data_IF_248296630587
#
_entry.id   IF_248296630587
#
_cell.length_a   1.000
_cell.length_b   1.000
_cell.length_c   1.000
_cell.angle_alpha   90.00
_cell.angle_beta   90.00
_cell.angle_gamma   90.00
#
_symmetry.space_group_name_H-M   'P 1'
#
loop_
_entity.id
_entity.type
_entity.pdbx_description
1 polymer ?
#
# COMPACT_ATOMS: atom_id res chain seq x y z
N UNK A 1 6.17 -13.52 -15.97
CA UNK A 1 5.13 -13.04 -15.20
C UNK A 1 4.14 -12.76 -15.26
N UNK A 2 3.41 -12.70 -16.33
CA UNK A 2 2.59 -12.35 -17.08
C UNK A 2 1.95 -13.49 -17.52
N UNK A 3 2.95 -14.43 -17.97
CA UNK A 3 2.23 -16.32 -18.38
C UNK A 3 1.95 -16.74 -17.54
N UNK A 4 2.30 -16.66 -16.27
CA UNK A 4 1.99 -17.50 -15.37
C UNK A 4 0.87 -17.19 -14.70
N UNK A 5 0.45 -15.56 -14.87
CA UNK A 5 -0.88 -15.10 -14.23
C UNK A 5 -2.34 -15.46 -15.19
N UNK A 6 -1.90 -15.43 -16.66
CA UNK A 6 -2.64 -16.11 -17.47
C UNK A 6 -3.00 -17.70 -17.77
N UNK A 7 -2.04 -18.41 -17.12
CA UNK A 7 -1.88 -19.99 -17.02
C UNK A 7 -2.68 -19.96 -15.89
N UNK A 8 -2.72 -19.50 -14.93
CA UNK A 8 -3.66 -19.63 -13.76
C UNK A 8 -5.04 -18.96 -14.10
N UNK A 9 -5.21 -17.83 -15.15
CA UNK A 9 -6.56 -17.31 -15.11
C UNK A 9 -7.98 -17.49 -14.14
N UNK A 10 -9.33 -17.67 -14.41
CA UNK A 10 -9.79 -17.48 -13.01
C UNK A 10 -9.79 -18.87 -11.76
N UNK A 11 -8.88 -19.33 -11.84
CA UNK A 11 -8.35 -20.60 -11.13
C UNK A 11 -7.83 -19.97 -10.05
N UNK A 12 -7.27 -21.20 -9.12
CA UNK A 12 -6.19 -20.79 -7.97
C UNK A 12 -4.98 -21.16 -7.73
N UNK A 13 -3.79 -20.69 -7.62
CA UNK A 13 -2.96 -21.01 -8.29
C UNK A 13 -1.84 -19.96 -7.33
N UNK A 14 -0.68 -20.70 -7.35
CA UNK A 14 0.97 -19.96 -6.47
C UNK A 14 2.20 -19.40 -7.76
N UNK A 15 2.16 -18.61 -7.65
CA UNK A 15 2.97 -18.13 -8.84
C UNK A 15 4.29 -17.64 -7.44
N UNK A 16 5.35 -18.65 -7.86
CA UNK A 16 6.54 -18.21 -6.78
C UNK A 16 7.98 -17.53 -7.87
N UNK A 17 8.13 -16.90 -6.93
CA UNK A 17 9.02 -15.71 -8.31
C UNK A 17 10.67 -15.85 -7.89
N UNK A 18 11.60 -15.86 -8.49
CA UNK A 18 12.80 -16.40 -8.53
C UNK A 18 13.77 -15.16 -8.03
N UNK A 19 14.95 -15.24 -7.11
CA UNK A 19 15.68 -14.46 -6.62
C UNK A 19 16.16 -13.60 -7.57
N UNK A 20 16.33 -12.00 -7.68
CA UNK A 20 16.67 -11.45 -9.23
C UNK A 20 16.54 -9.80 -9.10
N UNK A 21 16.58 -9.33 -9.89
CA UNK A 21 15.90 -7.81 -10.71
C UNK A 21 14.85 -7.83 -11.77
N UNK A 22 13.11 -7.76 -11.44
CA UNK A 22 12.67 -8.25 -12.37
C UNK A 22 12.30 -6.98 -12.90
N UNK A 23 12.04 -6.62 -14.18
CA UNK A 23 11.87 -6.12 -15.17
C UNK A 23 10.18 -5.84 -16.11
N UNK A 24 9.14 -6.89 -15.35
CA UNK A 24 7.95 -7.81 -15.84
C UNK A 24 7.37 -7.58 -14.80
N UNK A 25 5.89 -6.93 -15.12
CA UNK A 25 5.19 -6.49 -14.69
C UNK A 25 4.11 -7.80 -14.77
N UNK A 26 2.24 -7.56 -13.54
CA UNK A 26 1.75 -8.68 -14.63
C UNK A 26 0.38 -7.70 -14.06
N UNK A 27 -0.94 -8.07 -15.10
CA UNK A 27 -2.26 -7.60 -14.32
C UNK A 27 -2.98 -8.98 -14.29
N UNK A 28 -3.60 -9.01 -13.19
CA UNK A 28 -4.15 -10.30 -12.62
C UNK A 28 -6.03 -9.93 -12.37
N UNK A 29 -6.43 -10.58 -13.66
CA UNK A 29 -7.81 -9.83 -14.68
C UNK A 29 -8.95 -10.73 -13.18
N UNK A 30 -8.65 -12.19 -13.01
CA UNK A 30 -9.38 -12.79 -12.40
C UNK A 30 -9.24 -13.88 -11.51
N UNK A 31 -9.53 -14.51 -10.69
CA UNK A 31 -8.81 -15.96 -9.97
C UNK A 31 -8.32 -15.40 -8.36
N UNK A 32 -7.69 -16.53 -8.02
CA UNK A 32 -7.28 -16.58 -6.38
C UNK A 32 -5.83 -16.57 -6.90
N UNK A 33 -4.78 -15.57 -6.68
CA UNK A 33 -3.43 -15.83 -6.88
C UNK A 33 -2.65 -15.54 -5.74
N UNK A 34 -1.35 -16.20 -5.58
CA UNK A 34 -0.46 -15.89 -4.54
C UNK A 34 1.07 -16.17 -5.00
N UNK A 35 1.13 -14.41 -5.19
CA UNK A 35 3.12 -13.98 -5.67
C UNK A 35 3.69 -14.13 -4.31
N UNK A 36 4.38 -15.24 -4.32
CA UNK A 36 5.70 -15.60 -3.25
C UNK A 36 7.14 -15.29 -3.59
N UNK A 37 8.00 -14.49 -3.07
CA UNK A 37 8.90 -14.96 -3.48
C UNK A 37 9.90 -16.45 -3.02
N UNK A 38 10.66 -16.62 -3.51
CA UNK A 38 11.23 -17.97 -3.47
C UNK A 38 12.25 -17.79 -2.17
N UNK A 39 12.77 -16.45 -2.28
CA UNK A 39 13.92 -15.95 -1.06
C UNK A 39 13.19 -14.76 -0.70
N UNK A 40 12.50 -14.70 0.41
CA UNK A 40 11.72 -13.31 1.10
C UNK A 40 12.84 -12.34 0.98
N UNK A 41 12.53 -11.39 0.81
CA UNK A 41 13.35 -9.94 0.14
C UNK A 41 14.40 -10.03 -1.12
N UNK A 42 14.73 -11.49 -1.58
CA UNK A 42 15.42 -11.21 -3.01
C UNK A 42 14.64 -11.10 -4.18
N UNK A 43 13.21 -11.44 -4.63
CA UNK A 43 12.55 -10.98 -5.66
C UNK A 43 12.74 -9.38 -5.62
N UNK A 44 13.32 -9.14 -6.94
CA UNK A 44 13.00 -7.62 -6.53
C UNK A 44 12.09 -6.87 -8.16
N UNK A 45 11.26 -6.40 -8.00
CA UNK A 45 10.37 -5.55 -8.91
C UNK A 45 10.72 -3.88 -9.00
N UNK A 46 11.43 -3.84 -10.05
CA UNK A 46 12.38 -2.57 -10.32
C UNK A 46 11.85 -1.57 -11.33
N UNK A 47 11.48 0.04 -11.06
CA UNK A 47 11.29 0.65 -11.91
C UNK A 47 10.55 -0.11 -13.07
N UNK A 48 9.42 -0.56 -12.74
CA UNK A 48 8.39 -1.15 -13.60
C UNK A 48 6.72 -1.10 -13.33
N UNK A 49 5.77 -0.80 -14.35
CA UNK A 49 4.63 -0.92 -14.55
C UNK A 49 3.64 -1.21 -15.45
N UNK A 50 2.81 -1.90 -15.39
CA UNK A 50 1.82 -2.45 -16.20
C UNK A 50 0.61 -1.39 -16.04
N UNK A 51 0.32 -0.87 -17.37
CA UNK A 51 -0.99 -0.15 -17.85
C UNK A 51 -0.25 1.33 -17.31
N UNK A 52 0.52 1.94 -16.93
CA UNK A 52 1.26 3.10 -16.49
C UNK A 52 0.65 3.09 -14.70
N UNK A 53 0.52 1.74 -13.93
CA UNK A 53 -0.23 2.23 -12.67
C UNK A 53 0.91 1.40 -11.86
N UNK A 54 1.02 0.12 -12.04
CA UNK A 54 1.85 -0.57 -11.17
C UNK A 54 2.91 -1.77 -11.76
N UNK A 55 3.74 -2.29 -10.09
CA UNK A 55 4.14 -3.56 -10.88
C UNK A 55 3.22 -4.70 -10.93
N UNK A 56 2.76 -4.75 -10.33
CA UNK A 56 1.16 -5.61 -9.96
C UNK A 56 -0.52 -4.81 -10.06
N UNK A 57 -0.98 -4.96 -11.03
CA UNK A 57 -2.62 -4.60 -11.07
C UNK A 57 -3.16 -5.37 -11.06
N UNK A 58 -4.35 -5.84 -10.02
CA UNK A 58 -4.81 -6.63 -8.99
C UNK A 58 -6.20 -6.39 -9.41
N UNK A 59 -7.22 -7.33 -10.44
CA UNK A 59 -8.67 -7.01 -10.30
C UNK A 59 -9.34 -8.41 -10.43
N UNK A 60 -8.34 -9.51 -9.37
CA UNK A 60 -9.15 -10.66 -9.65
C UNK A 60 -10.00 -10.85 -8.25
N UNK A 61 -10.17 -11.82 -7.64
CA UNK A 61 -10.90 -11.98 -6.09
C UNK A 61 -10.30 -12.24 -5.12
N UNK A 62 -8.95 -12.65 -5.43
CA UNK A 62 -8.16 -11.87 -3.97
C UNK A 62 -6.81 -12.52 -4.83
N UNK A 63 -5.91 -11.72 -4.03
CA UNK A 63 -4.17 -11.69 -3.98
C UNK A 63 -3.74 -11.56 -3.07
N UNK A 64 -2.53 -12.56 -3.03
CA UNK A 64 -1.73 -12.78 -1.92
C UNK A 64 -0.41 -12.70 -2.25
N UNK A 65 0.80 -11.66 -1.53
CA UNK A 65 1.92 -10.90 -1.72
C UNK A 65 2.74 -11.31 -1.01
N UNK A 66 3.72 -12.32 -0.69
CA UNK A 66 4.76 -12.44 0.81
C UNK A 66 5.61 -11.92 -0.09
N UNK A 67 6.82 -11.75 0.49
CA UNK A 67 8.10 -11.79 0.65
C UNK A 67 8.60 -10.86 -0.75
N UNK A 68 7.88 -10.03 -1.47
CA UNK A 68 8.46 -9.33 -2.41
C UNK A 68 8.97 -8.00 -2.29
N UNK A 69 9.91 -7.45 -2.99
CA UNK A 69 10.44 -5.96 -2.88
C UNK A 69 10.06 -4.97 -4.56
N UNK A 70 9.30 -4.63 -4.07
CA UNK A 70 9.30 -3.24 -5.23
C UNK A 70 9.66 -1.88 -4.86
N UNK A 71 10.34 -1.61 -5.76
CA UNK A 71 11.31 -0.48 -6.14
C UNK A 71 11.42 0.26 -7.17
N UNK A 72 11.71 1.64 -6.73
CA UNK A 72 11.48 2.88 -8.14
C UNK A 72 10.65 2.49 -9.02
N UNK A 73 9.05 2.80 -8.95
CA UNK A 73 8.33 3.14 -9.57
C UNK A 73 7.82 3.91 -10.19
N UNK A 74 7.64 4.44 -10.96
CA UNK A 74 7.27 5.99 -11.34
C UNK A 74 6.39 5.76 -12.71
N UNK A 75 5.63 6.33 -12.37
CA UNK A 75 4.50 6.62 -14.01
C UNK A 75 4.01 7.89 -14.27
N UNK A 76 4.36 8.27 -14.47
CA UNK A 76 3.94 10.27 -15.96
C UNK A 76 2.37 10.93 -14.76
N UNK A 77 1.61 9.74 -14.03
CA UNK A 77 0.57 10.44 -13.43
C UNK A 77 0.80 10.35 -12.04
N UNK A 78 2.46 10.14 -11.55
CA UNK A 78 2.33 10.48 -10.35
C UNK A 78 2.35 9.48 -8.99
N UNK A 79 1.48 8.16 -9.42
CA UNK A 79 0.70 7.26 -9.04
C UNK A 79 1.38 6.24 -9.18
N UNK A 80 2.42 5.17 -9.44
CA UNK A 80 3.41 4.69 -9.65
C UNK A 80 3.03 3.82 -8.40
N UNK A 81 2.70 2.69 -8.57
CA UNK A 81 3.03 1.74 -7.18
C UNK A 81 3.38 0.17 -7.29
N UNK A 82 3.72 -0.01 -6.10
CA UNK A 82 4.30 -1.39 -6.12
C UNK A 82 3.28 -2.25 -6.29
N UNK A 83 2.05 -1.94 -5.75
CA UNK A 83 0.72 -3.14 -6.06
C UNK A 83 -0.43 -1.64 -6.35
N UNK A 84 -1.31 -1.86 -7.61
CA UNK A 84 -2.36 -1.29 -7.80
C UNK A 84 -3.42 -2.63 -7.93
N UNK A 85 -4.16 -2.15 -6.60
CA UNK A 85 -5.51 -2.98 -6.70
C UNK A 85 -6.91 -2.47 -6.58
N UNK A 86 -7.63 -2.49 -7.78
CA UNK A 86 -8.26 -2.54 -8.88
C UNK A 86 -9.75 -2.62 -7.54
N UNK A 87 -9.87 -4.15 -7.63
CA UNK A 87 -10.78 -4.85 -7.15
C UNK A 87 -10.33 -6.22 -6.12
N UNK A 88 -11.41 -6.73 -5.26
CA UNK A 88 -10.82 -7.80 -4.53
C UNK A 88 -10.44 -8.05 -3.19
N UNK A 89 -9.94 -9.27 -2.63
CA UNK A 89 -9.28 -9.35 -1.26
C UNK A 89 -7.79 -9.19 -1.46
N UNK A 90 -7.36 -8.24 -0.84
CA UNK A 90 -5.39 -8.56 -0.68
C UNK A 90 -4.87 -8.32 0.38
N UNK A 91 -3.85 -9.82 0.91
CA UNK A 91 -3.29 -10.24 1.77
C UNK A 91 -1.85 -10.05 1.12
N UNK A 92 -0.66 -9.00 1.76
CA UNK A 92 0.80 -8.60 1.87
C UNK A 92 1.49 -8.87 3.01
N UNK A 93 2.34 -9.62 2.66
CA UNK A 93 3.31 -9.72 4.06
C UNK A 93 4.78 -10.34 3.86
N UNK A 94 5.56 -9.47 4.90
CA UNK A 94 7.18 -9.90 4.61
C UNK A 94 7.59 -9.00 3.18
N UNK A 95 6.60 -7.95 2.93
CA UNK A 95 7.16 -7.33 1.60
C UNK A 95 7.68 -5.97 1.84
N UNK A 96 8.74 -5.58 1.02
CA UNK A 96 9.05 -4.72 1.28
C UNK A 96 9.28 -3.56 -0.44
N UNK A 97 8.11 -2.12 -0.04
CA UNK A 97 8.12 -1.14 -1.12
C UNK A 97 8.77 0.01 -0.60
N UNK A 98 9.86 0.80 -1.71
CA UNK A 98 10.59 1.62 -1.48
C UNK A 98 11.11 2.21 -2.77
N UNK A 99 11.54 3.40 -2.23
CA UNK A 99 11.69 4.82 -3.45
C UNK A 99 10.95 4.82 -4.71
N UNK A 100 9.91 4.41 -4.58
CA UNK A 100 8.39 4.67 -5.87
C UNK A 100 7.47 5.54 -5.11
N UNK A 101 6.37 6.05 -6.27
CA UNK A 101 5.39 7.17 -5.96
C UNK A 101 4.72 6.94 -4.64
N UNK A 102 3.93 5.82 -4.80
CA UNK A 102 3.45 4.94 -3.87
C UNK A 102 3.55 2.98 -3.36
N UNK A 103 3.75 3.05 -2.38
CA UNK A 103 3.42 1.34 -1.96
C UNK A 103 2.53 1.09 -2.79
N UNK A 104 0.92 1.07 -2.18
CA UNK A 104 -0.10 0.29 -2.35
C UNK A 104 -1.23 1.71 -2.82
N UNK A 105 -1.86 1.56 -3.77
CA UNK A 105 -2.46 2.33 -4.22
C UNK A 105 -3.81 1.57 -4.28
N UNK A 106 -5.32 1.81 -3.92
CA UNK A 106 -6.39 0.81 -3.60
C UNK A 106 -7.62 1.45 -4.46
N UNK A 107 -8.51 1.27 -5.40
CA UNK A 107 -9.84 1.57 -5.74
C UNK A 107 -10.79 1.55 -4.62
N UNK A 108 -11.77 1.34 -5.01
CA UNK A 108 -12.98 1.19 -4.60
C UNK A 108 -13.38 -0.14 -4.33
N UNK A 109 -14.19 -1.20 -3.24
CA UNK A 109 -14.43 -2.37 -3.28
C UNK A 109 -14.83 -2.59 -1.58
N UNK A 110 -15.92 -1.63 -1.33
CA UNK A 110 -16.64 -2.51 -0.02
C UNK A 110 -16.94 -3.72 0.76
N UNK A 111 -16.93 -4.47 -0.20
CA UNK A 111 -17.23 -5.86 0.14
C UNK A 111 -15.82 -6.83 0.46
N UNK A 112 -14.77 -6.05 -0.17
CA UNK A 112 -13.49 -6.39 0.05
C UNK A 112 -12.73 -5.98 1.27
N UNK A 113 -11.45 -7.11 1.40
CA UNK A 113 -10.79 -6.58 2.95
C UNK A 113 -9.45 -6.35 1.69
N UNK A 114 -8.45 -5.69 2.94
CA UNK A 114 -7.08 -5.18 2.92
C UNK A 114 -6.54 -6.17 4.21
N UNK A 115 -5.78 -6.61 4.32
CA UNK A 115 -4.69 -7.21 5.03
C UNK A 115 -2.99 -7.20 4.79
N UNK A 116 -2.35 -6.49 5.82
CA UNK A 116 -0.80 -5.86 5.53
C UNK A 116 -0.16 -6.64 7.11
N UNK A 117 0.82 -7.67 6.97
CA UNK A 117 1.40 -8.07 7.95
C UNK A 117 3.02 -8.07 7.85
N UNK A 118 3.65 -7.20 8.87
CA UNK A 118 5.12 -7.22 8.89
C UNK A 118 5.58 -6.80 7.19
N UNK A 119 5.51 -5.64 7.26
CA UNK A 119 6.14 -5.34 5.64
C UNK A 119 6.67 -3.91 5.93
N UNK A 120 7.37 -3.52 5.03
CA UNK A 120 7.93 -2.30 5.28
C UNK A 120 7.65 -1.25 3.74
N UNK A 121 7.47 0.18 4.33
CA UNK A 121 6.95 0.95 3.19
C UNK A 121 7.75 2.27 3.70
N UNK A 122 9.43 2.31 2.99
CA UNK A 122 9.90 3.08 3.03
C UNK A 122 10.14 4.09 1.72
N UNK A 123 10.75 5.57 1.91
CA UNK A 123 11.33 6.44 0.86
C UNK A 123 9.80 6.94 -0.08
N UNK A 124 8.65 6.63 0.20
CA UNK A 124 7.78 6.62 -0.28
C UNK A 124 6.39 7.63 -0.25
N UNK A 125 5.60 8.16 -1.44
CA UNK A 125 5.34 9.77 -1.32
C UNK A 125 5.81 10.47 -2.46
N UNK A 126 5.16 11.44 -2.70
CA UNK A 126 5.44 12.41 -3.91
C UNK A 126 4.51 13.88 -4.24
N UNK A 127 4.63 14.46 -3.83
CA UNK A 127 3.59 16.20 -4.07
C UNK A 127 3.98 16.29 -5.82
N UNK A 128 4.52 15.93 -6.76
CA UNK A 128 5.31 16.85 -7.73
C UNK A 128 4.03 16.57 -8.54
N UNK A 129 3.29 15.75 -8.33
CA UNK A 129 1.85 15.32 -9.44
C UNK A 129 0.26 16.74 -9.74
N UNK A 130 -0.14 17.04 -10.65
CA UNK A 130 -1.02 18.33 -10.19
C UNK A 130 -2.49 17.61 -9.46
N UNK A 131 -2.23 16.12 -8.88
CA UNK A 131 -3.65 15.49 -8.70
C UNK A 131 -3.73 15.64 -7.19
N UNK A 132 -2.44 16.12 -6.38
CA UNK A 132 -2.27 16.04 -5.43
C UNK A 132 -1.23 14.94 -4.93
N UNK A 133 -0.91 15.05 -3.65
CA UNK A 133 0.06 14.23 -3.37
C UNK A 133 -0.09 12.66 -3.68
N UNK A 134 0.81 11.70 -4.08
CA UNK A 134 0.81 10.18 -3.78
C UNK A 134 1.69 9.85 -2.07
N UNK A 135 0.89 8.52 -1.94
CA UNK A 135 1.14 8.34 -0.62
C UNK A 135 2.03 6.56 -0.18
N UNK A 136 2.57 6.64 0.72
CA UNK A 136 3.22 5.27 1.07
C UNK A 136 1.54 4.47 0.87
N UNK A 137 0.74 4.23 1.76
CA UNK A 137 -0.62 3.39 1.29
C UNK A 137 -1.57 4.37 1.27
N UNK A 138 -2.46 4.41 -0.24
CA UNK A 138 -3.71 5.28 0.07
C UNK A 138 -4.49 3.92 -0.41
N UNK A 139 -6.16 3.76 -0.05
CA UNK A 139 -7.07 3.14 0.09
C UNK A 139 -8.23 3.34 -0.08
N UNK A 140 -8.85 3.18 -1.11
CA UNK A 140 -10.09 3.46 -1.42
C UNK A 140 -10.87 3.21 0.04
N UNK A 141 -12.13 3.32 -1.15
CA UNK A 141 -13.28 2.91 0.09
C UNK A 141 -13.58 1.17 0.09
N UNK A 142 -12.94 0.52 0.99
CA UNK A 142 -12.74 -1.08 1.33
C UNK A 142 -13.73 -0.98 2.83
N UNK A 143 -14.24 -2.37 2.89
CA UNK A 143 -14.66 -2.57 3.31
C UNK A 143 -13.57 -2.97 4.62
N UNK A 144 -12.81 -3.02 4.56
CA UNK A 144 -11.21 -3.30 6.09
C UNK A 144 -10.35 -2.90 5.68
N UNK A 145 -9.41 -2.23 6.49
CA UNK A 145 -7.75 -1.92 5.93
C UNK A 145 -7.45 -2.92 7.60
N UNK A 146 -6.47 -4.02 7.47
CA UNK A 146 -5.77 -4.07 9.01
C UNK A 146 -4.27 -3.83 8.53
N UNK A 147 -3.61 -3.05 9.00
CA UNK A 147 -1.81 -3.24 9.13
C UNK A 147 -1.07 -3.73 10.32
N UNK A 148 -0.85 -4.74 10.32
CA UNK A 148 -0.11 -5.13 11.66
C UNK A 148 1.39 -5.01 11.24
N UNK A 149 2.07 -5.10 12.82
CA UNK A 149 3.62 -5.24 12.68
C UNK A 149 4.72 -4.61 11.60
N UNK A 150 4.08 -3.62 10.74
CA UNK A 150 4.50 -3.07 9.62
C UNK A 150 5.28 -1.75 10.20
N UNK A 151 6.32 -1.30 9.05
CA UNK A 151 7.29 -0.32 9.41
C UNK A 151 6.69 1.15 8.37
N UNK A 152 6.52 1.88 8.86
CA UNK A 152 6.70 3.32 7.92
C UNK A 152 7.57 3.82 7.83
N UNK A 153 8.61 4.81 7.31
CA UNK A 153 9.74 5.36 7.18
C UNK A 153 10.28 5.98 6.44
N UNK A 154 11.30 7.51 6.59
CA UNK A 154 11.52 8.62 5.59
C UNK A 154 10.31 8.89 4.09
N UNK A 155 9.10 9.43 4.81
CA UNK A 155 8.31 9.44 3.63
C UNK A 155 8.75 10.05 2.51
N UNK A 156 8.40 10.87 1.58
CA UNK A 156 8.75 11.90 0.28
C UNK A 156 7.51 12.88 0.05
N UNK A 157 6.87 12.89 0.75
CA UNK A 157 4.64 13.45 0.60
C UNK A 157 4.25 12.82 0.59
N UNK A 158 2.67 13.55 1.50
CA UNK A 158 1.39 12.89 1.69
C UNK A 158 1.61 11.93 2.80
N UNK A 159 0.86 11.33 2.76
CA UNK A 159 0.88 10.17 4.42
C UNK A 159 1.48 8.82 3.81
N UNK A 160 1.86 9.15 5.56
CA UNK A 160 2.28 7.28 5.34
C UNK A 160 1.25 6.38 5.33
N UNK A 161 -0.18 6.48 5.83
CA UNK A 161 -1.33 5.72 5.92
C UNK A 161 -2.44 6.61 5.62
N UNK A 162 -3.10 6.62 3.63
CA UNK A 162 -4.68 7.19 3.73
C UNK A 162 -5.29 5.83 3.80
N UNK A 163 -6.93 5.97 4.43
CA UNK A 163 -7.73 4.84 4.26
C UNK A 163 -9.08 5.82 4.44
N UNK A 164 -9.61 5.23 3.25
CA UNK A 164 -11.19 6.03 3.59
C UNK A 164 -11.97 4.26 3.45
N UNK A 165 -11.47 3.66 4.12
CA UNK A 165 -12.01 2.29 5.09
C UNK A 165 -12.93 2.24 5.61
N UNK A 166 -14.29 1.23 6.05
CA UNK A 166 -15.05 1.74 6.82
C UNK A 166 -14.39 1.04 8.10
N UNK A 167 -13.76 -0.08 7.91
CA UNK A 167 -13.37 -0.17 9.05
C UNK A 167 -11.52 -0.22 9.08
N UNK A 168 -10.70 -0.15 10.27
CA UNK A 168 -8.82 0.18 10.07
C UNK A 168 -9.08 -0.71 11.46
N UNK A 169 -7.52 -1.89 11.35
CA UNK A 169 -7.22 -2.09 12.46
C UNK A 169 -5.45 -1.41 12.20
N UNK A 170 -4.55 -0.54 12.37
CA UNK A 170 -3.55 -0.46 12.73
C UNK A 170 -2.96 -0.98 14.16
N UNK A 171 -2.11 -1.89 14.16
CA UNK A 171 -1.60 -2.13 15.68
C UNK A 171 0.01 -3.02 15.35
N UNK A 172 0.33 -2.64 16.54
CA UNK A 172 1.96 -2.97 17.08
C UNK A 172 3.19 -2.44 15.67
N UNK A 173 2.39 -1.43 15.21
CA UNK A 173 3.43 -0.57 13.81
C UNK A 173 4.30 0.67 14.12
N UNK A 174 5.13 0.79 13.10
CA UNK A 174 5.81 1.72 13.43
C UNK A 174 5.43 3.54 12.23
N UNK A 175 5.70 4.23 12.86
CA UNK A 175 5.62 5.63 12.13
C UNK A 175 6.67 6.27 12.22
N UNK A 176 7.70 6.24 11.65
CA UNK A 176 8.91 7.00 11.69
C UNK A 176 9.32 7.99 10.48
N UNK A 177 9.54 9.51 11.04
CA UNK A 177 9.14 10.45 10.15
C UNK A 177 10.60 11.40 10.05
N UNK A 178 11.64 11.00 11.03
CA UNK A 178 12.92 11.58 11.56
C UNK A 178 13.91 11.56 10.09
N UNK A 179 13.95 10.89 9.11
CA UNK A 179 14.21 11.01 7.63
C UNK A 179 13.15 11.43 6.97
N UNK A 180 12.42 11.66 7.04
CA UNK A 180 11.01 12.02 6.02
C UNK A 180 11.31 13.66 5.61
N UNK A 181 10.43 13.72 4.39
CA UNK A 181 10.33 15.12 3.85
C UNK A 181 9.26 15.74 3.24
N UNK A 182 8.55 16.66 3.80
CA UNK A 182 6.94 17.00 2.96
C UNK A 182 6.39 15.70 3.49
N UNK A 183 6.16 15.30 4.00
CA UNK A 183 5.53 14.28 4.43
C UNK A 183 4.20 15.18 5.52
N UNK A 184 2.90 14.64 5.45
CA UNK A 184 1.66 15.29 6.05
C UNK A 184 1.49 14.11 7.41
N UNK A 185 0.28 13.80 7.67
CA UNK A 185 -0.32 13.08 8.89
C UNK A 185 -0.20 11.40 8.41
N UNK A 186 0.53 10.80 9.88
CA UNK A 186 0.81 9.19 9.59
C UNK A 186 -0.38 8.62 9.67
N UNK A 187 -1.58 8.60 9.61
CA UNK A 187 -3.01 8.19 9.53
C UNK A 187 -3.67 9.37 9.12
N UNK A 188 -4.54 8.96 7.94
CA UNK A 188 -5.15 9.96 7.63
C UNK A 188 -6.88 9.06 7.11
N UNK A 189 -7.36 9.49 7.99
CA UNK A 189 -8.90 8.66 7.81
C UNK A 189 -9.94 9.24 7.74
N UNK A 190 -10.08 10.20 6.02
CA UNK A 190 -10.20 11.38 5.43
C UNK A 190 -12.51 11.33 5.67
N UNK A 191 -12.45 10.10 5.75
CA UNK A 191 -14.56 10.43 5.58
C UNK A 191 -14.56 9.32 7.36
N UNK A 192 -13.52 9.34 8.09
CA UNK A 192 -13.92 8.49 9.22
C UNK A 192 -13.78 7.19 9.14
N UNK A 193 -13.66 6.19 10.31
CA UNK A 193 -13.39 4.98 10.27
C UNK A 193 -13.96 4.49 11.76
N UNK A 194 -14.44 2.54 11.81
CA UNK A 194 -13.97 2.31 13.29
C UNK A 194 -13.42 1.72 13.02
N UNK A 195 -12.74 1.09 14.67
CA UNK A 195 -11.41 -0.23 14.49
C UNK A 195 -10.93 0.82 15.68
N UNK A 196 -9.13 0.55 15.33
CA UNK A 196 -8.38 -0.09 16.27
C UNK A 196 -7.16 0.62 15.75
N UNK A 197 -6.52 1.84 16.80
CA UNK A 197 -5.38 1.93 16.46
C UNK A 197 -4.55 1.92 18.03
N UNK A 198 -3.56 0.66 18.00
CA UNK A 198 -2.99 0.37 19.51
C UNK A 198 -1.86 0.13 19.34
N UNK A 199 -1.09 0.34 19.88
CA UNK A 199 0.54 -0.40 20.44
C UNK A 199 1.49 0.15 19.12
N UNK A 200 1.23 1.52 18.56
CA UNK A 200 2.44 1.91 17.35
C UNK A 200 3.02 2.73 17.93
N UNK A 201 4.31 2.83 17.67
CA UNK A 201 5.09 4.17 17.77
C UNK A 201 4.95 5.11 16.49
N UNK A 202 4.94 6.38 16.72
CA UNK A 202 4.96 7.17 15.83
C UNK A 202 6.15 8.62 16.37
N UNK A 203 7.24 8.51 15.43
CA UNK A 203 8.17 9.86 15.64
C UNK A 203 8.06 10.94 14.67
N UNK A 204 7.85 11.97 15.17
CA UNK A 204 8.06 13.32 14.03
C UNK A 204 8.89 13.58 14.02
N UNK A 205 9.26 13.91 12.55
CA UNK A 205 10.44 14.84 11.67
C UNK A 205 10.27 16.32 11.60
N UNK A 206 11.78 16.65 11.28
CA UNK A 206 11.97 18.02 11.56
C UNK A 206 11.13 18.49 9.90
N UNK A 207 11.61 18.01 8.93
CA UNK A 207 10.84 18.09 7.45
C UNK A 207 9.54 17.83 7.14
N UNK A 208 8.32 17.90 7.97
CA UNK A 208 7.27 18.28 7.69
C UNK A 208 6.52 18.65 6.86
N UNK A 209 5.05 18.89 6.17
CA UNK A 209 4.74 19.99 6.02
C UNK A 209 3.27 20.07 6.96
N UNK A 210 3.00 19.29 7.71
CA UNK A 210 2.15 19.34 9.01
C UNK A 210 2.76 18.68 10.27
N UNK A 211 2.73 19.52 11.30
CA UNK A 211 3.69 19.32 12.91
C UNK A 211 2.25 19.20 13.76
N UNK A 212 0.94 19.27 13.36
CA UNK A 212 -0.07 19.51 14.46
C UNK A 212 -0.36 18.05 14.91
N UNK A 213 -0.59 17.06 14.28
CA UNK A 213 -1.04 15.96 14.71
C UNK A 213 -0.20 14.83 13.53
N UNK A 214 -0.45 13.74 14.55
CA UNK A 214 0.25 12.32 13.63
C UNK A 214 -0.97 11.76 12.68
N UNK A 215 -2.26 11.72 13.49
CA UNK A 215 -3.78 11.12 13.34
C UNK A 215 -4.44 11.96 12.50
N UNK A 216 -5.32 12.37 11.63
CA UNK A 216 -6.25 12.94 11.35
C UNK A 216 -7.80 12.04 11.21
N UNK A 217 -8.74 12.28 11.24
CA UNK A 217 -9.97 11.29 11.74
C UNK A 217 -11.25 12.81 11.43
N UNK A 218 -12.02 11.81 9.83
CA UNK A 218 -12.90 12.94 9.17
C UNK A 218 -12.81 14.34 8.62
N UNK A 219 -11.72 14.51 8.34
CA UNK A 219 -11.40 15.84 7.97
C UNK A 219 -11.92 16.45 6.75
N UNK A 220 -12.53 15.05 5.95
CA UNK A 220 -13.09 15.63 4.19
C UNK A 220 -14.75 15.15 4.62
N UNK A 221 -15.37 15.06 6.01
CA UNK A 221 -16.63 14.82 6.39
C UNK A 221 -17.06 13.89 6.95
N UNK A 222 -18.15 13.40 7.42
CA UNK A 222 -17.98 11.93 8.44
C UNK A 222 -19.16 11.08 7.57
N UNK A 223 -18.01 9.91 6.81
CA UNK A 223 -18.65 9.03 5.81
C UNK A 223 -19.10 7.72 6.43
N UNK A 224 -18.16 7.54 7.99
CA UNK A 224 -18.28 6.45 8.65
C UNK A 224 -18.22 6.86 10.09
N UNK A 225 -18.60 6.45 11.08
CA UNK A 225 -18.98 6.52 12.01
C UNK A 225 -17.41 6.02 13.26
N UNK A 226 -16.55 7.22 13.77
CA UNK A 226 -15.55 6.62 14.24
C UNK A 226 -15.94 6.53 15.62
N UNK A 227 -16.92 6.19 15.83
CA UNK A 227 -17.13 5.81 17.49
C UNK A 227 -16.78 4.37 17.97
N UNK A 228 -15.85 4.64 18.75
CA UNK A 228 -14.85 3.48 19.15
C UNK A 228 -13.48 3.07 18.34
N UNK A 229 -12.91 4.28 17.50
CA UNK A 229 -11.75 4.06 17.11
C UNK A 229 -10.50 4.47 17.84
#
# INVERSE_FOLDING_TARGET
>A
LQDAVNAIGDGMGTIQVAPGRHSDCAVQGAGDIAYVAATPGQAVFDNVACEGKGALVLRGRSAKVAGLVFANIRVPDFNGSGIRLEKGNLTVSQSWFRDSQQGILAGIDTASSITIDKSTFTRLGTCEGPGGCAHSIYIGDYGSLSVTRSRFEAGRGGHYLKSRSRRIAVLNSSFDDTAGRGTNYMIDLPGGSSGRIANNWFVQGPNKENHSAFITVAPEGKQYSSAGL
#
